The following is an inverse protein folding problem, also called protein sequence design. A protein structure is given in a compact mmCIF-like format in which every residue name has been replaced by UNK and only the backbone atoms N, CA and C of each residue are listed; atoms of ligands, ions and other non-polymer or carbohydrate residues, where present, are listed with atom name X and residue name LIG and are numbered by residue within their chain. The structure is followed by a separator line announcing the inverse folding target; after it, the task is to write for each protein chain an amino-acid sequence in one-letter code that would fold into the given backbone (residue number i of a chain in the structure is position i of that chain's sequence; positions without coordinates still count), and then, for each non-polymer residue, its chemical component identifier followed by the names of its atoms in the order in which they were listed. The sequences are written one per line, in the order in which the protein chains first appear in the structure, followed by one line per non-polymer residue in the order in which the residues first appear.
data_IF_876095953208
#
_entry.id   IF_876095953208
#
_cell.length_a   1.000
_cell.length_b   1.000
_cell.length_c   1.000
_cell.angle_alpha   90.00
_cell.angle_beta   90.00
_cell.angle_gamma   90.00
#
_symmetry.space_group_name_H-M   'P 1'
#
loop_
_entity.id
_entity.type
_entity.pdbx_description
1 polymer ?
#
# COMPACT_ATOMS: atom_id res chain seq x y z
N UNK A 1 -6.58 -11.75 -6.41
CA UNK A 1 -7.34 -11.41 -5.43
C UNK A 1 -7.94 -13.10 -5.42
N UNK A 2 -8.49 -13.17 -3.86
CA UNK A 2 -8.60 -14.95 -3.63
C UNK A 2 -10.11 -15.19 -4.46
N UNK A 3 -10.41 -16.47 -4.46
CA UNK A 3 -11.76 -16.87 -5.08
C UNK A 3 -12.34 -17.31 -3.83
N UNK A 4 -13.42 -16.85 -4.36
CA UNK A 4 -14.74 -17.42 -3.19
C UNK A 4 -14.19 -18.23 -2.61
N UNK A 5 -13.94 -19.89 -3.01
CA UNK A 5 -13.83 -21.03 -1.80
C UNK A 5 -12.90 -20.44 -0.95
N UNK A 6 -11.95 -19.38 -1.06
CA UNK A 6 -10.83 -19.17 0.32
C UNK A 6 -11.99 -18.35 1.23
N UNK A 7 -12.73 -17.77 0.84
CA UNK A 7 -13.54 -17.02 1.67
C UNK A 7 -14.07 -18.05 2.59
N UNK A 8 -14.33 -19.48 2.14
CA UNK A 8 -15.25 -19.75 2.56
C UNK A 8 -14.87 -21.41 3.54
N UNK A 9 -13.38 -21.09 3.82
CA UNK A 9 -12.77 -21.67 4.26
C UNK A 9 -13.11 -21.24 5.78
N UNK A 10 -12.80 -22.18 7.14
CA UNK A 10 -12.81 -21.76 8.32
C UNK A 10 -12.07 -20.93 8.58
N UNK A 11 -11.98 -19.93 9.62
CA UNK A 11 -10.93 -18.76 9.57
C UNK A 11 -9.69 -18.69 10.11
N UNK A 12 -9.63 -20.22 10.91
CA UNK A 12 -8.48 -20.53 11.33
C UNK A 12 -7.63 -21.37 9.46
N UNK A 13 -8.07 -21.56 8.88
CA UNK A 13 -7.03 -22.22 7.79
C UNK A 13 -6.70 -21.08 6.96
N UNK A 14 -7.71 -19.38 7.28
CA UNK A 14 -7.80 -18.48 6.06
C UNK A 14 -5.70 -17.88 7.15
N UNK A 15 -6.35 -18.06 8.39
CA UNK A 15 -5.13 -17.34 9.44
C UNK A 15 -3.94 -17.79 8.71
N UNK A 16 -4.04 -19.52 8.95
CA UNK A 16 -2.73 -20.52 8.40
C UNK A 16 -1.94 -19.60 7.29
N UNK A 17 -2.97 -19.54 6.58
CA UNK A 17 -2.14 -19.07 5.51
C UNK A 17 -1.85 -18.04 5.21
N UNK A 18 -2.07 -16.86 5.99
CA UNK A 18 -1.81 -15.99 5.96
C UNK A 18 -0.65 -15.34 6.73
N UNK A 19 -0.41 -16.15 7.88
CA UNK A 19 1.02 -16.53 8.74
C UNK A 19 1.74 -17.06 7.74
N UNK A 20 1.46 -18.01 6.85
CA UNK A 20 2.36 -18.49 6.35
C UNK A 20 3.13 -17.94 4.77
N UNK A 21 1.96 -16.97 4.64
CA UNK A 21 2.38 -15.91 3.50
C UNK A 21 3.30 -14.37 4.32
N UNK A 22 2.90 -14.46 5.15
CA UNK A 22 3.76 -13.16 6.20
C UNK A 22 4.84 -14.12 6.37
N UNK A 23 5.36 -15.00 6.84
CA UNK A 23 6.92 -15.96 7.09
C UNK A 23 7.39 -16.14 5.44
N UNK A 24 6.87 -16.57 4.12
CA UNK A 24 7.24 -16.57 3.22
C UNK A 24 7.64 -15.29 2.62
N UNK A 25 7.01 -13.96 2.31
CA UNK A 25 7.31 -13.21 2.04
C UNK A 25 8.07 -11.99 2.91
N UNK A 26 8.18 -12.02 4.27
CA UNK A 26 8.98 -11.56 4.85
C UNK A 26 10.64 -12.06 4.09
N UNK A 27 10.58 -12.92 4.05
CA UNK A 27 12.12 -13.80 3.66
C UNK A 27 12.46 -13.94 2.37
N UNK A 28 11.86 -13.94 1.55
CA UNK A 28 12.08 -13.56 -0.04
C UNK A 28 11.25 -12.36 -0.28
N UNK A 29 11.40 -12.17 -1.78
CA UNK A 29 11.29 -11.02 -2.52
C UNK A 29 9.93 -12.42 -3.55
N UNK A 30 8.82 -11.35 -4.39
CA UNK A 30 7.89 -11.44 -5.15
C UNK A 30 8.23 -12.67 -5.83
N UNK A 31 9.20 -12.18 -6.24
CA UNK A 31 10.17 -13.24 -7.16
C UNK A 31 10.30 -14.57 -7.22
N UNK A 32 10.80 -14.56 -5.74
CA UNK A 32 12.08 -15.65 -5.08
C UNK A 32 11.07 -16.47 -4.15
N UNK A 33 9.71 -15.85 -3.54
CA UNK A 33 8.98 -16.31 -3.00
C UNK A 33 8.57 -17.81 -3.28
N UNK A 34 8.09 -18.78 -2.57
CA UNK A 34 7.72 -20.64 -3.38
C UNK A 34 6.39 -20.84 -2.93
N UNK A 35 5.35 -20.82 -3.79
CA UNK A 35 3.93 -21.79 -3.40
C UNK A 35 4.22 -22.70 -2.34
N UNK A 36 5.71 -23.60 -2.84
CA UNK A 36 5.75 -24.94 -2.30
C UNK A 36 5.84 -25.08 -0.39
N UNK A 37 6.43 -23.67 -0.47
CA UNK A 37 6.77 -23.32 1.24
C UNK A 37 5.72 -23.11 1.76
N UNK A 38 4.95 -21.73 1.29
CA UNK A 38 4.06 -21.66 1.74
C UNK A 38 3.02 -22.40 2.01
N UNK A 39 2.52 -23.48 0.84
CA UNK A 39 1.55 -24.85 1.37
C UNK A 39 2.38 -25.39 2.29
N UNK A 40 3.67 -25.72 2.45
CA UNK A 40 4.03 -26.49 3.56
C UNK A 40 3.92 -25.77 5.07
N UNK A 41 4.50 -24.45 4.79
CA UNK A 41 4.03 -23.51 6.01
C UNK A 41 2.63 -23.53 6.73
N UNK A 42 1.95 -23.72 5.65
CA UNK A 42 0.39 -23.25 5.90
C UNK A 42 -0.40 -24.92 6.01
N UNK A 43 0.31 -25.48 6.30
CA UNK A 43 -0.13 -27.08 6.22
C UNK A 43 -1.26 -27.33 5.24
N UNK A 44 -1.33 -27.52 3.91
CA UNK A 44 -2.11 -27.65 2.91
C UNK A 44 -1.77 -28.41 1.72
N UNK A 45 -1.89 -29.65 0.98
CA UNK A 45 -1.93 -29.38 -0.05
C UNK A 45 -1.76 -28.88 -1.40
N UNK A 46 -0.85 -29.16 -2.05
CA UNK A 46 -0.29 -28.02 -3.23
C UNK A 46 -1.54 -27.53 -4.18
N UNK A 47 -2.45 -28.92 -4.33
CA UNK A 47 -3.59 -28.59 -4.81
C UNK A 47 -4.61 -27.34 -4.54
N UNK A 48 -4.50 -27.41 -3.10
CA UNK A 48 -5.44 -26.14 -2.33
C UNK A 48 -5.12 -25.27 -2.40
N UNK A 49 -3.90 -24.94 -3.14
CA UNK A 49 -3.53 -23.30 -3.07
C UNK A 49 -4.42 -23.10 -4.62
N UNK A 50 -4.12 -23.74 -5.20
CA UNK A 50 -4.73 -22.79 -6.66
C UNK A 50 -6.06 -22.99 -6.93
N UNK A 51 -6.38 -23.92 -5.05
CA UNK A 51 -8.72 -23.70 -5.49
C UNK A 51 -9.04 -21.90 -4.72
N UNK A 52 -7.37 -21.54 -4.05
CA UNK A 52 -7.81 -20.31 -3.29
C UNK A 52 -7.04 -19.31 -3.70
N UNK A 53 -6.25 -19.62 -4.84
CA UNK A 53 -5.45 -18.34 -5.21
C UNK A 53 -5.14 -18.76 -6.57
N UNK A 54 -5.01 -17.57 -8.17
CA UNK A 54 -4.75 -18.54 -9.15
C UNK A 54 -3.36 -18.03 -9.27
N UNK A 55 -2.54 -17.66 -8.04
CA UNK A 55 -0.36 -17.33 -8.60
C UNK A 55 -0.09 -16.76 -7.12
N UNK A 56 1.01 -16.91 -7.03
CA UNK A 56 1.93 -16.25 -5.47
C UNK A 56 1.34 -14.51 -5.77
N UNK A 57 1.04 -13.85 -6.74
CA UNK A 57 1.14 -12.84 -6.83
C UNK A 57 -0.64 -12.48 -5.90
N UNK A 58 -1.37 -13.56 -6.37
CA UNK A 58 -2.74 -13.46 -5.67
C UNK A 58 -2.64 -13.37 -4.26
N UNK A 59 -1.80 -14.33 -3.96
CA UNK A 59 -1.68 -14.08 -2.44
C UNK A 59 -1.75 -13.03 -1.70
N UNK A 60 0.20 -12.45 -2.31
CA UNK A 60 0.76 -11.68 -2.15
C UNK A 60 0.41 -10.09 -1.78
N UNK A 61 -0.68 -9.64 -3.06
CA UNK A 61 -1.76 -8.37 -2.59
C UNK A 61 -2.28 -8.31 -1.88
N UNK A 62 -3.34 -9.59 -1.79
CA UNK A 62 -4.33 -9.42 -0.81
C UNK A 62 -3.73 -9.80 0.48
N UNK A 63 -2.45 -10.31 1.15
CA UNK A 63 -1.94 -10.15 2.00
C UNK A 63 -1.76 -8.79 2.15
N UNK A 64 -0.80 -8.33 1.29
CA UNK A 64 -1.12 -6.59 1.57
C UNK A 64 -2.02 -5.96 1.97
N UNK A 65 -3.27 -5.87 1.49
CA UNK A 65 -4.03 -5.61 1.52
C UNK A 65 -5.34 -5.82 3.00
N UNK A 66 -5.12 -7.43 3.18
CA UNK A 66 -4.96 -7.38 4.97
C UNK A 66 -4.29 -6.71 6.06
N UNK A 67 -2.70 -6.34 5.73
CA UNK A 67 -2.14 -5.58 6.34
C UNK A 67 -2.79 -3.88 6.94
N UNK A 68 -3.17 -3.58 5.32
CA UNK A 68 -3.97 -2.34 5.32
C UNK A 68 -5.22 -1.87 5.92
N UNK A 69 -5.88 -3.43 6.50
CA UNK A 69 -7.55 -3.03 6.06
C UNK A 69 -7.77 -2.09 7.37
N UNK A 70 -7.21 -2.13 8.77
CA UNK A 70 -7.17 -0.92 9.94
C UNK A 70 -7.16 0.54 9.36
N UNK A 71 -6.64 0.66 8.10
CA UNK A 71 -5.37 2.12 7.53
C UNK A 71 -6.45 2.64 6.74
N UNK A 72 -7.07 2.04 5.81
CA UNK A 72 -7.92 1.90 4.20
C UNK A 72 -8.50 3.61 4.31
N UNK A 73 -8.89 4.17 5.66
CA UNK A 73 -9.74 5.70 5.47
C UNK A 73 -9.21 6.16 6.23
N UNK A 74 -7.50 5.79 7.14
CA UNK A 74 -6.93 6.69 7.58
C UNK A 74 -6.44 8.11 7.11
N UNK A 75 -6.22 8.31 5.46
CA UNK A 75 -5.97 9.46 4.96
C UNK A 75 -7.09 10.20 4.75
N UNK A 76 -8.26 9.47 4.47
CA UNK A 76 -9.52 10.67 4.16
C UNK A 76 -9.72 11.40 5.96
N UNK A 77 -10.10 10.12 6.96
CA UNK A 77 -9.67 10.89 7.91
C UNK A 77 -9.05 11.58 8.36
N UNK A 78 -7.94 11.75 8.51
CA UNK A 78 -6.84 13.01 8.75
C UNK A 78 -7.03 14.17 7.65
N UNK A 79 -7.88 13.78 6.10
CA UNK A 79 -7.92 15.39 5.68
C UNK A 79 -8.97 15.96 6.28
N UNK A 80 -10.05 15.44 6.90
CA UNK A 80 -11.69 15.64 7.76
C UNK A 80 -11.02 16.33 9.08
N UNK A 81 -10.13 15.68 9.82
CA UNK A 81 -9.60 16.52 11.25
C UNK A 81 -8.51 17.70 10.81
N UNK A 82 -7.60 17.90 9.58
CA UNK A 82 -7.69 18.94 9.13
C UNK A 82 -7.61 20.34 8.15
N UNK A 83 -9.15 20.20 8.65
CA UNK A 83 -10.26 21.13 8.22
C UNK A 83 -10.22 20.89 6.53
N UNK A 84 -9.86 19.96 5.91
CA UNK A 84 -9.67 20.12 4.64
C UNK A 84 -8.29 20.25 3.32
N UNK A 85 -7.64 20.44 4.42
CA UNK A 85 -5.96 21.00 4.12
C UNK A 85 -5.12 19.49 3.99
N UNK A 86 -5.05 18.90 2.66
CA UNK A 86 -4.58 17.98 1.66
C UNK A 86 -3.10 17.69 1.86
N UNK A 87 -2.72 19.32 2.39
CA UNK A 87 -0.70 18.33 2.47
C UNK A 87 -0.57 18.39 3.83
N UNK A 88 -1.22 19.07 4.76
CA UNK A 88 -0.80 18.50 6.13
C UNK A 88 -1.67 17.37 6.66
N UNK A 89 -3.16 16.70 6.02
CA UNK A 89 -3.16 15.39 6.18
C UNK A 89 -2.39 14.30 5.38
N UNK A 90 -1.80 14.63 4.98
CA UNK A 90 -0.44 13.75 4.04
C UNK A 90 0.34 14.04 5.19
N UNK A 91 1.49 15.02 5.41
CA UNK A 91 1.91 14.67 6.49
C UNK A 91 1.76 14.07 7.09
N UNK A 92 0.87 14.11 8.45
CA UNK A 92 0.22 13.13 9.54
C UNK A 92 0.06 11.86 9.47
N UNK A 93 -0.52 11.76 7.80
CA UNK A 93 -1.16 10.16 7.09
C UNK A 93 0.16 9.60 6.81
N UNK A 94 1.19 10.01 6.14
CA UNK A 94 2.58 9.22 5.37
C UNK A 94 3.31 9.56 6.71
N UNK A 95 3.65 10.28 7.66
CA UNK A 95 4.85 9.98 8.86
C UNK A 95 4.57 9.23 9.62
N UNK A 96 2.88 8.66 9.65
CA UNK A 96 2.79 7.68 10.74
C UNK A 96 2.82 6.32 9.49
N UNK A 97 2.86 6.34 8.35
CA UNK A 97 2.91 5.50 7.67
C UNK A 97 4.56 4.55 7.32
N UNK A 98 5.19 5.68 7.31
CA UNK A 98 7.05 5.35 7.10
C UNK A 98 7.07 4.69 8.39
N UNK A 99 7.13 5.20 9.15
CA UNK A 99 7.26 4.77 10.42
C UNK A 99 6.63 2.85 10.56
N UNK A 100 6.00 3.15 10.50
CA UNK A 100 4.94 1.52 10.45
C UNK A 100 5.94 0.57 9.26
N UNK A 101 6.06 1.22 8.34
CA UNK A 101 6.83 0.43 6.66
C UNK A 101 7.96 0.30 7.87
N UNK A 102 8.56 1.44 8.38
CA UNK A 102 10.28 0.95 7.89
C UNK A 102 10.56 0.03 9.28
N UNK A 103 9.65 0.37 10.40
CA UNK A 103 9.64 -0.04 11.91
C UNK A 103 8.90 -1.18 12.87
N UNK A 104 7.37 -1.27 11.78
CA UNK A 104 6.78 -2.07 12.27
C UNK A 104 6.58 -3.51 12.46
N UNK A 105 5.91 -4.28 13.06
CA UNK A 105 5.65 -5.69 12.99
C UNK A 105 6.39 -6.46 11.38
N UNK A 106 5.43 -5.68 10.58
CA UNK A 106 5.53 -5.82 8.86
C UNK A 106 7.22 -5.22 8.16
N UNK A 107 7.74 -5.06 8.71
CA UNK A 107 8.95 -4.23 8.18
C UNK A 107 9.87 -5.15 7.08
N UNK A 108 10.11 -5.88 7.11
CA UNK A 108 10.89 -7.40 6.47
C UNK A 108 10.19 -7.42 5.42
N UNK A 109 8.40 -7.86 5.30
CA UNK A 109 7.69 -8.12 4.11
C UNK A 109 7.67 -6.55 3.73
N UNK A 110 7.65 -5.10 3.68
CA UNK A 110 7.63 -4.15 2.97
C UNK A 110 8.94 -3.89 2.46
N UNK A 111 10.12 -4.29 3.08
CA UNK A 111 11.60 -4.14 2.60
C UNK A 111 11.37 -5.28 1.28
N UNK A 112 10.95 -6.28 1.34
CA UNK A 112 11.09 -7.20 0.01
C UNK A 112 9.99 -6.27 -0.85
N UNK A 113 8.87 -5.57 -0.40
CA UNK A 113 7.79 -5.18 -1.39
C UNK A 113 8.18 -3.79 -1.96
N UNK A 114 8.98 -3.06 -1.41
CA UNK A 114 9.86 -1.77 -1.70
C UNK A 114 10.78 -1.44 -2.40
N UNK A 115 12.02 -2.49 -2.10
CA UNK A 115 13.26 -2.60 -2.67
C UNK A 115 13.34 -3.13 -4.07
N UNK A 116 12.40 -4.02 -3.59
CA UNK A 116 12.15 -4.77 -5.13
C UNK A 116 10.87 -4.31 -6.13
N UNK A 117 10.38 -3.41 -6.06
CA UNK A 117 9.59 -2.54 -6.34
C UNK A 117 9.19 -1.99 -7.90
N UNK A 118 8.85 -2.87 -8.92
CA UNK A 118 8.76 -2.99 -10.03
C UNK A 118 7.57 -1.63 -10.75
N UNK A 119 7.38 -1.04 -12.05
CA UNK A 119 6.56 0.15 -11.89
C UNK A 119 4.86 -0.92 -12.16
N UNK A 120 5.27 -2.07 -12.11
CA UNK A 120 3.54 -2.89 -12.47
C UNK A 120 3.13 -3.04 -10.94
N UNK A 121 4.04 -3.45 -10.16
CA UNK A 121 4.46 -3.61 -8.37
C UNK A 121 3.47 -2.67 -7.63
N UNK A 122 4.49 -1.23 -8.42
CA UNK A 122 3.94 0.16 -7.98
C UNK A 122 2.59 0.32 -7.79
N UNK A 123 2.08 0.23 -9.32
CA UNK A 123 1.01 0.63 -9.87
C UNK A 123 -0.08 -0.75 -8.65
N UNK A 124 -0.06 -1.60 -8.49
CA UNK A 124 -0.71 -2.27 -7.78
C UNK A 124 -0.67 -1.85 -6.07
N UNK A 125 -0.03 -1.51 -5.63
CA UNK A 125 0.63 -0.86 -4.17
C UNK A 125 -0.81 0.41 -4.33
N UNK A 126 -0.50 1.20 -4.79
CA UNK A 126 -1.37 2.04 -5.30
C UNK A 126 -2.59 1.98 -5.53
N UNK A 127 -3.13 1.40 -6.25
CA UNK A 127 -4.60 0.34 -6.87
C UNK A 127 -4.70 0.05 -5.31
N UNK A 128 -4.21 -0.56 -4.53
CA UNK A 128 -4.64 -0.92 -3.27
C UNK A 128 -4.87 0.44 -2.38
N UNK A 129 -3.83 1.05 -2.28
CA UNK A 129 -4.11 2.18 -1.68
C UNK A 129 -4.94 3.08 -1.57
N UNK A 130 -5.69 2.98 -2.39
CA UNK A 130 -6.81 3.96 -3.06
C UNK A 130 -8.27 3.48 -2.96
N UNK A 131 -8.41 1.64 -2.81
CA UNK A 131 -9.63 0.92 -3.11
C UNK A 131 -9.95 0.81 -1.60
N UNK A 132 -10.45 1.74 -0.84
CA UNK A 132 -11.46 1.43 0.18
C UNK A 132 -12.25 0.74 -0.01
N UNK A 133 -12.86 -0.45 0.97
CA UNK A 133 -13.66 -1.53 1.03
C UNK A 133 -14.87 -1.42 -0.20
N UNK A 134 -14.67 -0.96 -1.32
CA UNK A 134 -15.97 -1.06 -1.94
C UNK A 134 -15.55 -2.23 -3.39
N UNK A 135 -14.24 -2.79 -3.40
CA UNK A 135 -14.29 -4.40 -3.44
C UNK A 135 -15.02 -5.53 -3.18
N UNK A 136 -15.26 -5.29 -1.99
CA UNK A 136 -15.79 -6.63 -0.98
C UNK A 136 -17.64 -6.55 -2.05
N UNK A 137 -18.04 -5.52 -2.33
CA UNK A 137 -19.25 -5.44 -3.08
C UNK A 137 -19.88 -5.75 -4.46
N UNK A 138 -18.57 -5.75 -5.24
CA UNK A 138 -19.29 -5.28 -6.64
C UNK A 138 -18.66 -7.23 -6.80
N UNK A 139 -19.37 -7.97 -6.36
CA UNK A 139 -20.13 -9.25 -6.88
C UNK A 139 -20.08 -8.99 -8.30
N UNK A 140 -19.82 -9.89 -8.81
CA UNK A 140 -20.34 -10.52 -10.92
C UNK A 140 -19.58 -9.51 -11.50
N UNK A 141 -18.88 -10.15 -12.33
CA UNK A 141 -18.08 -10.27 -13.75
C UNK A 141 -17.29 -9.14 -14.20
N UNK A 142 -16.03 -10.07 -14.77
CA UNK A 142 -15.12 -9.95 -16.01
C UNK A 142 -14.00 -9.24 -15.05
N UNK A 143 -12.30 -10.09 -15.23
CA UNK A 143 -11.51 -10.53 -15.19
C UNK A 143 -10.50 -9.70 -15.48
N UNK A 144 -11.05 -8.45 -16.58
CA UNK A 144 -10.23 -7.96 -17.91
C UNK A 144 -9.57 -6.42 -17.67
N UNK A 145 -10.04 -5.56 -16.69
CA UNK A 145 -10.19 -4.29 -17.17
C UNK A 145 -10.54 -3.37 -15.81
N UNK A 146 -9.84 -4.09 -14.56
CA UNK A 146 -10.56 -3.56 -13.50
C UNK A 146 -10.14 -2.35 -12.20
N UNK A 147 -8.57 -2.28 -12.79
CA UNK A 147 -7.97 -1.24 -11.63
C UNK A 147 -7.59 -0.14 -12.20
N UNK A 148 -8.67 0.40 -13.21
CA UNK A 148 -8.38 1.91 -13.91
C UNK A 148 -9.96 2.44 -12.98
N UNK A 149 -10.53 1.83 -12.37
CA UNK A 149 -11.92 2.57 -12.19
C UNK A 149 -12.02 2.56 -10.65
N UNK A 150 -11.56 2.07 -9.68
CA UNK A 150 -11.06 2.32 -8.56
C UNK A 150 -10.68 3.62 -7.75
N UNK A 151 -9.67 4.10 -8.72
CA UNK A 151 -8.33 4.98 -8.44
C UNK A 151 -9.09 6.02 -8.87
N UNK A 152 -9.92 6.13 -10.06
CA UNK A 152 -10.50 7.52 -10.24
C UNK A 152 -11.50 7.86 -9.40
N UNK A 153 -12.47 7.09 -9.01
CA UNK A 153 -13.17 6.65 -7.85
C UNK A 153 -12.55 7.46 -6.55
N UNK A 154 -11.80 6.77 -5.83
CA UNK A 154 -10.80 7.23 -5.03
C UNK A 154 -10.31 8.54 -5.09
N UNK A 155 -9.80 9.10 -5.82
CA UNK A 155 -9.51 10.43 -6.25
C UNK A 155 -10.49 11.57 -6.17
N UNK A 156 -10.93 10.99 -7.15
CA UNK A 156 -12.69 11.95 -6.88
C UNK A 156 -13.40 12.02 -5.50
N UNK A 157 -13.24 11.24 -4.71
CA UNK A 157 -13.70 11.01 -3.15
C UNK A 157 -12.77 12.03 -2.64
N UNK A 158 -11.37 12.12 -2.70
CA UNK A 158 -10.82 12.95 -1.73
C UNK A 158 -10.90 14.12 -2.16
N UNK A 159 -11.38 14.78 -3.67
CA UNK A 159 -11.29 15.76 -4.68
C UNK A 159 -12.61 16.38 -3.73
N UNK A 160 -13.59 15.88 -3.05
CA UNK A 160 -14.72 16.25 -2.26
C UNK A 160 -14.39 16.87 -1.39
N UNK A 161 -13.57 16.32 -0.55
CA UNK A 161 -13.42 16.49 0.96
C UNK A 161 -12.22 17.84 0.83
N UNK A 162 -11.30 17.62 0.03
CA UNK A 162 -10.50 18.75 0.30
C UNK A 162 -10.91 20.51 0.19
N UNK A 163 -10.28 21.28 0.86
CA UNK A 163 -10.23 22.27 0.45
C UNK A 163 -9.51 22.85 -0.40
N UNK A 164 -10.32 23.08 -1.39
CA UNK A 164 -9.59 23.43 -2.92
C UNK A 164 -9.13 25.26 -2.68
N UNK A 165 -9.13 25.88 -1.90
CA UNK A 165 -8.96 27.29 -1.97
C UNK A 165 -7.45 27.04 -1.54
N UNK A 166 -7.03 26.20 -0.72
CA UNK A 166 -5.70 25.97 -0.31
C UNK A 166 -4.59 24.89 -1.71
N UNK A 167 -5.17 25.12 -2.37
CA UNK A 167 -4.36 24.11 -3.68
C UNK A 167 -4.58 25.00 -5.02
N UNK A 168 -3.68 25.40 -5.89
CA UNK A 168 -3.13 25.88 -7.45
C UNK A 168 -4.01 25.04 -8.27
N UNK A 169 -4.17 23.69 -7.62
CA UNK A 169 -5.01 22.67 -8.48
C UNK A 169 -6.23 22.78 -9.52
N UNK A 170 -6.06 23.23 -10.20
CA UNK A 170 -7.69 23.21 -11.18
C UNK A 170 -8.26 22.09 -11.97
N UNK A 171 -7.82 20.85 -12.31
CA UNK A 171 -8.22 20.24 -12.79
C UNK A 171 -7.85 18.92 -12.52
N UNK A 172 -9.63 17.68 -12.22
CA UNK A 172 -8.67 16.39 -11.70
C UNK A 172 -7.66 15.79 -12.38
N UNK A 173 -7.13 15.92 -13.35
CA UNK A 173 -6.18 15.70 -14.20
C UNK A 173 -4.40 15.73 -13.43
N UNK A 174 -4.83 17.46 -12.84
CA UNK A 174 -3.77 18.02 -12.31
C UNK A 174 -3.48 17.20 -10.47
N UNK A 175 -4.74 16.80 -10.33
CA UNK A 175 -4.49 16.09 -8.85
C UNK A 175 -4.38 15.20 -9.15
N UNK A 176 -4.52 14.35 -10.33
CA UNK A 176 -3.73 12.76 -10.25
C UNK A 176 -2.39 12.81 -10.17
N UNK A 177 -1.88 13.98 -11.22
CA UNK A 177 -0.55 14.05 -11.03
C UNK A 177 0.48 14.39 -9.89
N UNK A 178 -0.23 15.64 -9.26
CA UNK A 178 -0.21 15.92 -7.56
C UNK A 178 -0.10 14.87 -7.09
N UNK A 179 -1.05 14.01 -6.89
CA UNK A 179 -1.13 12.98 -6.17
C UNK A 179 -0.06 11.69 -6.67
N UNK A 180 0.14 11.21 -7.41
CA UNK A 180 0.93 10.78 -8.03
C UNK A 180 2.97 11.21 -7.80
N UNK A 181 2.68 12.32 -7.63
CA UNK A 181 4.62 12.91 -7.07
C UNK A 181 4.82 12.62 -6.08
N UNK A 182 3.43 13.07 -5.12
CA UNK A 182 3.81 12.39 -3.64
C UNK A 182 3.52 11.22 -3.47
N UNK A 183 2.78 10.35 -3.91
CA UNK A 183 3.68 8.98 -3.75
C UNK A 183 4.93 8.69 -4.29
N UNK A 184 5.48 9.26 -5.05
CA UNK A 184 6.77 9.21 -5.41
C UNK A 184 7.47 9.91 -4.44
N UNK A 185 7.31 10.64 -3.44
CA UNK A 185 8.06 11.58 -2.74
C UNK A 185 7.57 10.29 -1.67
N UNK A 186 7.16 9.70 -1.18
CA UNK A 186 6.99 8.96 0.17
C UNK A 186 7.71 7.67 -0.67
N UNK A 187 7.24 6.80 -1.67
CA UNK A 187 8.43 5.72 -2.26
C UNK A 187 9.55 5.59 -1.99
N UNK A 188 10.23 7.05 -3.17
CA UNK A 188 11.66 7.17 -2.69
C UNK A 188 11.90 7.10 -1.28
N UNK A 189 11.05 8.09 -0.24
CA UNK A 189 11.53 7.98 0.94
C UNK A 189 11.80 6.78 1.56
N UNK A 190 10.71 5.80 1.51
CA UNK A 190 10.63 4.13 2.28
C UNK A 190 12.18 3.68 1.76
N UNK A 191 12.11 3.23 0.30
CA UNK A 191 13.37 2.99 -0.05
C UNK A 191 14.94 3.60 0.10
N UNK A 192 14.62 4.75 0.57
CA UNK A 192 16.15 5.31 0.94
C UNK A 192 16.49 5.15 2.15
N UNK A 193 14.96 5.08 2.81
CA UNK A 193 15.39 4.82 4.24
C UNK A 193 15.80 3.29 4.71
N UNK A 194 15.10 2.27 4.09
CA UNK A 194 15.81 0.60 4.21
C UNK A 194 16.89 0.92 3.66
N UNK A 195 17.12 1.37 2.47
CA UNK A 195 18.53 1.61 2.37
C UNK A 195 19.78 2.06 3.39
N UNK A 196 19.18 3.12 3.75
CA UNK A 196 19.68 3.76 4.96
C UNK A 196 20.35 2.64 6.26
N UNK A 197 18.92 1.56 6.53
CA UNK A 197 19.11 0.68 7.88
C UNK A 197 20.25 -0.30 7.19
N UNK A 198 20.59 -0.52 6.23
CA UNK A 198 21.39 -1.64 5.19
C UNK A 198 22.86 -1.56 5.62
N UNK A 199 23.12 0.34 5.51
CA UNK A 199 24.08 0.77 5.39
C UNK A 199 25.01 1.43 7.07
N UNK A 200 23.84 1.39 7.96
CA UNK A 200 24.07 1.70 9.18
C UNK A 200 22.55 1.43 9.95
N UNK A 201 23.20 0.64 11.30
CA UNK A 201 22.73 -0.08 12.30
C UNK A 201 22.05 0.64 12.87
N UNK A 202 22.41 2.01 13.34
CA UNK A 202 21.79 2.93 13.68
C UNK A 202 20.87 4.33 13.45
N UNK A 203 20.60 3.40 12.52
CA UNK A 203 19.36 4.43 11.22
C UNK A 203 18.22 4.55 12.02
N UNK A 204 17.74 6.01 12.28
CA UNK A 204 16.32 6.30 12.97
C UNK A 204 15.63 6.69 11.87
N UNK A 205 14.07 6.24 12.16
CA UNK A 205 12.99 6.52 10.85
C UNK A 205 12.80 7.77 11.07
N UNK A 206 12.63 8.19 11.87
CA UNK A 206 12.37 9.66 12.12
C UNK A 206 13.16 10.63 11.48
N UNK A 207 14.73 10.32 10.69
CA UNK A 207 15.14 10.76 9.31
C UNK A 207 14.40 10.69 8.05
N UNK A 208 13.70 9.90 8.00
CA UNK A 208 12.88 9.27 6.87
C UNK A 208 11.87 10.23 6.99
N UNK A 209 11.29 10.03 8.18
CA UNK A 209 9.64 11.17 8.23
C UNK A 209 10.55 12.56 8.11
N UNK A 210 11.50 12.86 8.52
CA UNK A 210 11.92 14.01 8.33
C UNK A 210 12.22 14.77 6.83
N UNK A 211 12.98 14.12 5.95
CA UNK A 211 12.71 13.46 4.59
C UNK A 211 11.22 13.97 3.72
N UNK A 212 10.71 13.23 4.01
CA UNK A 212 9.11 13.25 3.47
C UNK A 212 8.74 14.45 3.96
N UNK A 213 9.09 15.22 5.43
CA UNK A 213 8.24 16.60 5.36
C UNK A 213 8.89 17.62 4.27
N UNK A 214 10.05 17.13 4.14
CA UNK A 214 11.14 18.34 3.31
C UNK A 214 10.53 18.30 1.91
N UNK A 215 10.20 17.22 1.39
CA UNK A 215 9.45 16.97 0.23
C UNK A 215 8.00 17.62 -0.01
N UNK A 216 7.21 17.25 0.87
CA UNK A 216 6.07 17.75 1.06
C UNK A 216 6.32 19.28 1.63
N UNK A 217 6.72 19.85 1.85
CA UNK A 217 6.69 21.07 1.92
C UNK A 217 7.60 21.52 0.58
N UNK A 218 8.17 21.53 -0.39
CA UNK A 218 8.31 21.58 -1.82
C UNK A 218 7.57 21.80 -2.35
N UNK A 219 6.69 20.58 -2.28
CA UNK A 219 4.80 20.84 -3.08
C UNK A 219 4.18 21.57 -2.52
N UNK A 220 4.08 21.88 -1.12
CA UNK A 220 3.18 23.35 -0.80
C UNK A 220 3.71 24.23 -1.33
N UNK A 221 5.26 24.48 -1.39
CA UNK A 221 5.48 26.10 -1.72
C UNK A 221 6.57 26.21 -2.64
N UNK A 222 6.43 25.09 -3.40
CA UNK A 222 7.77 25.24 -4.60
C UNK A 222 9.04 25.24 -4.30
N UNK A 223 10.16 24.94 -4.54
CA UNK A 223 11.38 24.88 -4.78
C UNK A 223 12.32 25.94 -5.28
N UNK A 224 11.47 27.57 -5.66
CA UNK A 224 12.04 29.19 -6.07
C UNK A 224 11.92 29.87 -4.61
N UNK A 225 12.44 30.73 -4.81
CA UNK A 225 12.33 32.03 -3.77
C UNK A 225 12.74 32.81 -4.17
#
# INVERSE_FOLDING_TARGET
MPTNTFFHLPEEKQQRLLDAAQIEFSRHSLQEASIANIVKLAEIPRGSFYQYFENKEDLYFYYFATLRKNSERDLEKQIIAENGDLIEAMDVYFSKMIVEVLTGENASFYRNLFVNMDYRASRRVTDNLATGEEEKNRKQHCHKHRGRKGHAAYAEHLYQIIDRSKLTIETPKEFTWFMQTAMHAVFSTIVDGYRQQRENTAYDSTEAVKQLKMKLNWLKNGAYK
#
